data_IF_630348969381
#
_entry.id   IF_630348969381
#
_cell.length_a   1.000
_cell.length_b   1.000
_cell.length_c   1.000
_cell.angle_alpha   90.00
_cell.angle_beta   90.00
_cell.angle_gamma   90.00
#
_symmetry.space_group_name_H-M   'P 1'
#
loop_
_entity.id
_entity.type
_entity.pdbx_description
1 polymer ?
#
# COMPACT_ATOMS: atom_id res chain seq x y z
N UNK A 1 -45.88 -14.57 -12.81
CA UNK A 1 -44.77 -15.65 -13.12
C UNK A 1 -45.08 -16.89 -12.34
N UNK A 2 -45.89 -18.16 -13.13
CA UNK A 2 -46.52 -19.70 -13.03
C UNK A 2 -45.32 -19.97 -11.71
N UNK A 3 -46.23 -20.66 -10.87
CA UNK A 3 -45.35 -21.88 -10.25
C UNK A 3 -44.34 -22.79 -10.72
N UNK A 4 -45.02 -23.10 -11.87
CA UNK A 4 -44.35 -23.91 -13.02
C UNK A 4 -43.13 -23.22 -13.58
N UNK A 5 -42.82 -22.07 -13.74
CA UNK A 5 -41.33 -21.68 -14.12
C UNK A 5 -40.23 -21.81 -12.79
N UNK A 6 -40.72 -20.93 -11.75
CA UNK A 6 -40.00 -21.53 -10.43
C UNK A 6 -39.28 -22.59 -10.33
N UNK A 7 -40.53 -23.76 -10.65
CA UNK A 7 -39.85 -25.26 -10.31
C UNK A 7 -39.03 -25.58 -11.15
N UNK A 8 -39.24 -25.19 -12.66
CA UNK A 8 -38.29 -25.73 -13.29
C UNK A 8 -37.33 -24.79 -13.39
N UNK A 9 -36.89 -23.14 -12.63
CA UNK A 9 -35.54 -22.67 -12.89
C UNK A 9 -34.78 -23.77 -11.23
N UNK A 10 -35.67 -24.08 -10.44
CA UNK A 10 -34.87 -24.64 -9.12
C UNK A 10 -34.73 -26.17 -9.44
N UNK A 11 -35.21 -26.77 -10.27
CA UNK A 11 -35.13 -27.91 -10.80
C UNK A 11 -33.53 -28.60 -10.62
N UNK A 12 -32.39 -27.80 -11.31
CA UNK A 12 -31.19 -28.22 -11.57
C UNK A 12 -30.16 -27.96 -10.39
N UNK A 13 -31.00 -26.95 -9.39
CA UNK A 13 -30.34 -26.78 -8.20
C UNK A 13 -30.73 -28.20 -7.26
N UNK A 14 -31.94 -28.58 -7.33
CA UNK A 14 -32.07 -29.91 -6.47
C UNK A 14 -31.35 -31.59 -6.88
N UNK A 15 -31.16 -31.34 -8.33
CA UNK A 15 -30.09 -32.20 -8.75
C UNK A 15 -29.01 -32.49 -8.83
N UNK A 16 -28.46 -30.89 -8.61
CA UNK A 16 -27.18 -31.12 -8.50
C UNK A 16 -26.23 -31.34 -6.82
N UNK A 17 -25.67 -32.52 -6.70
CA UNK A 17 -25.10 -32.91 -5.70
C UNK A 17 -24.23 -31.45 -4.97
N UNK A 18 -24.18 -30.34 -4.65
CA UNK A 18 -24.05 -29.07 -4.64
C UNK A 18 -23.76 -28.42 -3.20
N UNK A 19 -25.45 -28.90 -2.86
CA UNK A 19 -25.44 -28.82 -1.15
C UNK A 19 -25.08 -30.30 -0.73
N UNK A 20 -25.03 -31.56 -0.65
CA UNK A 20 -24.15 -32.27 -0.19
C UNK A 20 -22.58 -32.42 -0.29
N UNK A 21 -22.46 -31.49 -1.25
CA UNK A 21 -20.37 -31.19 -1.17
C UNK A 21 -19.91 -30.54 -0.83
N UNK A 22 -20.91 -29.51 -0.28
CA UNK A 22 -21.00 -28.37 0.83
C UNK A 22 -21.47 -28.76 2.23
N UNK A 23 -22.38 -29.67 2.38
CA UNK A 23 -22.36 -30.35 3.37
C UNK A 23 -21.36 -31.16 4.39
N UNK A 24 -20.52 -31.93 3.15
CA UNK A 24 -19.31 -32.91 3.38
C UNK A 24 -17.95 -32.02 3.62
N UNK A 25 -18.22 -30.73 3.48
CA UNK A 25 -16.83 -29.66 4.18
C UNK A 25 -16.75 -29.56 5.29
N UNK A 26 -18.35 -29.49 6.03
CA UNK A 26 -18.96 -29.72 7.80
C UNK A 26 -18.62 -30.87 8.49
N UNK A 27 -18.99 -31.73 7.78
CA UNK A 27 -19.26 -33.17 8.31
C UNK A 27 -18.06 -34.17 8.62
N UNK A 28 -17.20 -33.67 9.76
CA UNK A 28 -16.45 -34.30 10.33
C UNK A 28 -16.93 -35.12 11.92
N UNK A 29 -18.00 -35.68 11.42
CA UNK A 29 -18.22 -36.84 12.80
C UNK A 29 -17.43 -37.89 13.53
N UNK A 30 -17.39 -38.34 14.32
CA UNK A 30 -16.83 -38.50 15.66
C UNK A 30 -15.93 -39.11 16.09
N UNK A 31 -14.96 -39.08 17.47
CA UNK A 31 -13.91 -39.59 18.32
C UNK A 31 -13.50 -40.52 17.69
N UNK A 32 -11.53 -40.01 17.25
CA UNK A 32 -10.66 -40.76 17.71
C UNK A 32 -9.34 -39.66 18.54
N UNK A 33 -9.17 -39.81 19.82
CA UNK A 33 -7.90 -39.29 20.11
C UNK A 33 -7.81 -37.94 20.74
N UNK A 34 -8.93 -37.37 21.73
CA UNK A 34 -7.95 -36.39 22.91
C UNK A 34 -7.25 -36.36 23.99
N UNK A 35 -5.78 -35.84 23.42
CA UNK A 35 -4.75 -35.76 24.84
C UNK A 35 -5.65 -34.74 25.18
N UNK A 36 -5.61 -34.36 26.64
CA UNK A 36 -5.99 -33.71 26.94
C UNK A 36 -5.07 -32.57 27.27
N UNK A 37 -4.98 -31.19 26.05
CA UNK A 37 -3.92 -30.08 26.33
C UNK A 37 -4.90 -28.74 27.12
N UNK A 38 -4.37 -28.30 28.44
CA UNK A 38 -5.25 -27.72 28.96
C UNK A 38 -5.71 -26.32 28.67
N UNK A 39 -6.61 -26.03 29.07
CA UNK A 39 -7.32 -24.57 29.14
C UNK A 39 -6.76 -23.46 29.47
N UNK A 40 -5.45 -22.97 28.48
CA UNK A 40 -5.42 -21.42 29.01
C UNK A 40 -6.44 -20.24 28.56
N UNK A 41 -6.48 -19.71 29.34
CA UNK A 41 -7.58 -19.09 29.92
C UNK A 41 -7.75 -17.74 28.75
N UNK A 42 -9.09 -17.74 27.98
CA UNK A 42 -9.17 -16.50 27.11
C UNK A 42 -9.12 -14.88 28.07
N UNK A 43 -7.94 -14.92 28.08
CA UNK A 43 -7.73 -13.47 28.32
C UNK A 43 -7.53 -12.72 26.79
N UNK A 44 -8.69 -11.78 26.30
CA UNK A 44 -8.61 -10.98 25.36
C UNK A 44 -7.49 -9.79 25.77
N UNK A 45 -6.33 -9.79 25.05
CA UNK A 45 -5.89 -8.45 24.91
C UNK A 45 -6.57 -7.27 24.94
N UNK A 46 -6.83 -6.45 26.22
CA UNK A 46 -6.96 -5.10 26.10
C UNK A 46 -6.30 -4.55 25.64
N UNK A 47 -6.57 -3.76 24.13
CA UNK A 47 -5.68 -2.68 23.85
C UNK A 47 -4.98 -2.02 24.84
N UNK A 48 -3.92 -2.27 25.62
CA UNK A 48 -3.41 -1.02 26.22
C UNK A 48 -2.29 -0.23 25.63
N UNK A 49 -2.51 0.82 24.92
CA UNK A 49 -1.40 1.31 24.64
C UNK A 49 0.34 1.35 24.05
N UNK A 50 -0.28 0.70 23.03
CA UNK A 50 1.41 0.02 22.54
C UNK A 50 2.53 1.16 22.77
N UNK A 51 3.00 0.59 23.27
CA UNK A 51 4.65 1.26 23.77
C UNK A 51 4.65 0.98 21.78
N UNK A 52 5.39 2.24 21.29
CA UNK A 52 6.00 1.96 19.81
C UNK A 52 7.44 0.63 20.13
N UNK A 53 7.43 -0.48 19.42
CA UNK A 53 8.40 -1.19 19.41
C UNK A 53 8.76 -0.38 18.44
N UNK A 54 9.97 0.38 19.03
CA UNK A 54 10.87 0.92 17.77
C UNK A 54 12.05 -0.23 17.05
N UNK A 55 11.55 -1.08 16.59
CA UNK A 55 12.74 -2.36 16.30
C UNK A 55 13.44 -1.12 15.31
N UNK A 56 14.52 -1.16 15.90
CA UNK A 56 15.87 -0.41 14.63
C UNK A 56 16.60 -1.37 14.57
N UNK A 57 15.76 -2.42 14.12
CA UNK A 57 16.60 -4.08 13.18
C UNK A 57 16.04 -3.97 11.95
N UNK A 58 17.52 -4.73 11.03
CA UNK A 58 16.51 -4.57 9.81
C UNK A 58 15.40 -5.86 9.67
N UNK A 59 14.82 -4.89 8.55
CA UNK A 59 13.27 -5.22 8.65
C UNK A 59 13.32 -6.34 7.54
N UNK A 60 12.89 -7.33 7.88
CA UNK A 60 12.64 -8.62 6.37
C UNK A 60 11.64 -8.73 5.68
N UNK A 61 11.45 -8.13 3.95
CA UNK A 61 10.82 -8.42 2.96
C UNK A 61 10.59 -9.29 2.25
N UNK A 62 9.52 -9.85 1.97
CA UNK A 62 9.68 -10.65 0.62
C UNK A 62 9.77 -10.07 -0.80
N UNK A 63 10.60 -10.25 -1.23
CA UNK A 63 10.41 -9.81 -2.98
C UNK A 63 10.14 -10.51 -3.80
N UNK A 64 9.52 -10.40 -5.07
CA UNK A 64 8.97 -11.24 -6.03
C UNK A 64 9.53 -10.20 -7.15
N UNK A 65 10.80 -10.78 -7.76
CA UNK A 65 10.89 -9.58 -9.04
C UNK A 65 9.99 -9.84 -9.92
N UNK A 66 8.96 -11.08 -10.03
CA UNK A 66 8.27 -11.43 -11.10
C UNK A 66 8.71 -10.96 -12.51
N UNK A 67 8.07 -10.74 -13.67
CA UNK A 67 7.82 -11.44 -14.85
C UNK A 67 8.46 -10.25 -16.22
N UNK A 68 8.77 -10.54 -17.54
CA UNK A 68 8.91 -9.71 -18.31
C UNK A 68 9.75 -8.27 -17.45
N UNK A 69 9.45 -7.05 -17.53
CA UNK A 69 10.23 -5.83 -16.99
C UNK A 69 10.11 -5.79 -15.63
N UNK A 70 9.38 -6.85 -14.55
CA UNK A 70 9.43 -7.26 -13.37
C UNK A 70 11.18 -7.25 -12.86
N UNK A 71 12.14 -7.93 -13.16
CA UNK A 71 13.30 -8.48 -12.80
C UNK A 71 14.42 -6.98 -12.80
N UNK A 72 13.89 -6.28 -13.95
CA UNK A 72 14.98 -4.75 -14.44
C UNK A 72 14.56 -3.50 -13.35
N UNK A 73 13.09 -3.56 -12.91
CA UNK A 73 12.15 -2.36 -12.14
C UNK A 73 12.94 -2.85 -10.46
N UNK A 74 12.78 -4.32 -10.68
CA UNK A 74 13.14 -4.94 -9.07
C UNK A 74 14.14 -4.33 -8.85
N UNK A 75 15.40 -4.88 -9.87
CA UNK A 75 16.75 -3.90 -9.48
C UNK A 75 17.18 -2.80 -9.00
N UNK A 76 15.85 -2.25 -10.10
CA UNK A 76 16.08 -0.67 -9.76
C UNK A 76 16.06 -0.27 -8.16
N UNK A 77 14.71 -0.57 -7.95
CA UNK A 77 14.04 -0.29 -6.72
C UNK A 77 15.13 -0.41 -5.67
N UNK A 78 16.07 -1.80 -5.94
CA UNK A 78 16.81 -2.57 -4.64
C UNK A 78 17.98 -1.36 -4.87
N UNK A 79 18.22 -0.83 -6.01
CA UNK A 79 19.94 -0.07 -6.03
C UNK A 79 19.14 1.34 -5.25
N UNK A 80 18.31 1.68 -5.41
CA UNK A 80 17.63 2.92 -4.77
C UNK A 80 17.79 2.70 -3.12
N UNK A 81 16.98 1.86 -2.45
CA UNK A 81 17.18 1.55 -1.45
C UNK A 81 18.08 1.25 -0.43
N UNK A 82 19.43 0.85 -1.58
CA UNK A 82 20.61 0.15 -0.98
C UNK A 82 21.27 1.54 -0.56
N UNK A 83 21.06 2.48 -2.29
CA UNK A 83 21.75 3.66 -1.67
C UNK A 83 20.77 4.94 -0.47
N UNK A 84 19.56 4.81 -0.37
CA UNK A 84 18.90 5.37 0.97
C UNK A 84 19.31 4.86 2.18
N UNK A 85 20.11 3.49 2.46
CA UNK A 85 20.68 3.01 3.46
C UNK A 85 18.98 2.34 4.35
N UNK A 86 18.22 2.48 3.32
CA UNK A 86 16.90 1.39 3.58
C UNK A 86 17.19 0.21 4.58
N UNK A 87 16.93 0.27 6.40
CA UNK A 87 16.87 -1.19 6.78
C UNK A 87 16.31 -2.19 6.83
N UNK A 88 15.71 -3.00 5.48
CA UNK A 88 15.47 -3.79 4.61
C UNK A 88 16.32 -5.06 4.15
N UNK A 89 15.73 -5.87 4.56
CA UNK A 89 17.04 -7.22 3.94
C UNK A 89 15.60 -7.68 3.03
N UNK A 90 16.34 -8.42 1.94
CA UNK A 90 15.56 -8.74 0.56
C UNK A 90 15.27 -10.09 1.08
N UNK A 91 14.53 -10.82 1.10
CA UNK A 91 13.62 -12.27 0.98
C UNK A 91 13.60 -12.95 -0.17
N UNK A 92 14.38 -12.77 -1.52
CA UNK A 92 14.15 -13.22 -2.92
C UNK A 92 13.21 -14.11 -2.56
N UNK A 93 11.97 -14.36 -3.56
CA UNK A 93 11.51 -15.77 -3.79
C UNK A 93 10.64 -15.74 -5.38
N UNK A 94 10.48 -16.86 -5.71
CA UNK A 94 9.97 -16.37 -7.34
C UNK A 94 8.79 -17.63 -6.84
N UNK A 95 7.33 -17.02 -7.70
CA UNK A 95 6.13 -17.58 -8.10
C UNK A 95 5.78 -18.23 -8.96
N UNK A 96 6.51 -18.53 -9.84
CA UNK A 96 6.59 -19.61 -11.08
C UNK A 96 5.65 -20.70 -11.17
N UNK A 97 4.65 -20.75 -11.55
CA UNK A 97 3.56 -21.54 -11.11
C UNK A 97 4.48 -23.02 -11.11
N UNK A 98 4.02 -24.30 -9.83
CA UNK A 98 4.75 -25.41 -9.89
C UNK A 98 3.71 -26.01 -10.05
N UNK A 99 4.10 -27.25 -10.29
CA UNK A 99 3.21 -28.57 -10.22
C UNK A 99 3.12 -29.50 -8.45
N UNK A 100 2.05 -29.49 -7.93
CA UNK A 100 2.53 -29.75 -6.85
C UNK A 100 2.10 -31.60 -6.80
N UNK A 101 2.22 -32.07 -5.92
CA UNK A 101 2.19 -33.70 -5.36
C UNK A 101 0.51 -33.72 -5.93
N UNK A 102 -0.71 -33.20 -5.75
CA UNK A 102 -1.84 -33.13 -5.78
C UNK A 102 -2.03 -32.93 -7.99
N UNK A 103 -0.87 -32.68 -8.35
CA UNK A 103 -0.90 -32.62 -9.99
C UNK A 103 -1.29 -31.38 -10.21
N UNK A 104 -1.84 -30.50 -9.36
CA UNK A 104 -2.45 -28.82 -9.54
C UNK A 104 -1.21 -28.06 -9.88
N UNK A 105 -1.16 -27.00 -10.52
CA UNK A 105 -0.61 -26.31 -10.41
C UNK A 105 -0.80 -25.33 -9.33
N UNK A 106 0.29 -24.50 -8.49
CA UNK A 106 0.28 -23.65 -7.77
C UNK A 106 1.52 -22.81 -7.51
N UNK A 107 1.61 -22.28 -6.13
CA UNK A 107 2.46 -21.21 -6.06
C UNK A 107 3.57 -21.85 -5.30
N UNK A 108 4.95 -21.92 -5.41
CA UNK A 108 6.24 -22.44 -4.87
C UNK A 108 5.76 -22.64 -2.63
N UNK A 109 6.17 -23.16 -2.31
CA UNK A 109 6.08 -23.45 -1.08
C UNK A 109 7.13 -22.20 -0.21
N UNK A 110 8.32 -22.21 -0.67
CA UNK A 110 9.12 -21.23 -0.33
C UNK A 110 8.67 -19.99 -0.66
N UNK A 111 7.73 -19.43 -1.68
CA UNK A 111 7.23 -18.20 -1.58
C UNK A 111 6.27 -17.80 -0.46
N UNK A 112 5.34 -19.20 -0.41
CA UNK A 112 4.21 -19.04 0.80
C UNK A 112 4.34 -18.49 2.24
N UNK A 113 5.98 -19.62 2.21
CA UNK A 113 6.70 -19.43 3.82
C UNK A 113 7.01 -18.05 3.99
N UNK A 114 7.99 -17.85 2.76
CA UNK A 114 8.31 -16.34 3.14
C UNK A 114 7.14 -15.58 3.46
N UNK A 115 6.09 -15.04 2.38
CA UNK A 115 5.50 -14.34 2.66
C UNK A 115 4.78 -14.27 4.48
N UNK A 116 4.79 -15.38 4.60
CA UNK A 116 3.47 -15.69 5.90
C UNK A 116 4.74 -15.70 7.19
N UNK A 117 6.13 -15.75 6.51
CA UNK A 117 6.94 -15.49 7.79
C UNK A 117 7.18 -13.58 8.13
N UNK A 118 7.36 -13.07 6.76
CA UNK A 118 7.62 -11.71 6.76
C UNK A 118 6.58 -10.52 7.00
N UNK A 119 5.23 -11.36 6.06
CA UNK A 119 3.83 -10.77 6.56
C UNK A 119 3.79 -9.24 5.45
N UNK A 120 5.12 -8.86 4.62
CA UNK A 120 5.21 -7.58 4.32
C UNK A 120 5.99 -8.37 3.04
N UNK A 121 5.27 -7.36 1.62
CA UNK A 121 6.00 -8.05 0.51
C UNK A 121 5.69 -7.36 -0.62
N UNK A 122 6.98 -6.91 -1.79
CA UNK A 122 6.91 -6.01 -2.74
C UNK A 122 7.36 -7.09 -3.93
N UNK A 123 6.40 -6.98 -5.08
CA UNK A 123 5.98 -7.45 -6.10
C UNK A 123 6.09 -6.64 -7.63
N UNK A 124 6.94 -7.49 -8.04
CA UNK A 124 6.30 -6.94 -9.88
C UNK A 124 5.46 -7.39 -10.45
N UNK A 125 5.74 -6.99 -11.76
CA UNK A 125 3.88 -7.47 -12.31
C UNK A 125 4.31 -9.34 -12.43
N UNK A 126 3.15 -9.79 -12.77
CA UNK A 126 2.94 -11.18 -12.88
C UNK A 126 2.55 -11.68 -14.09
N UNK A 127 3.18 -12.24 -14.97
CA UNK A 127 2.18 -12.81 -15.90
C UNK A 127 1.19 -13.89 -16.12
N UNK A 128 0.21 -13.72 -16.34
CA UNK A 128 -1.43 -15.08 -15.96
C UNK A 128 -1.21 -15.29 -17.75
N UNK A 129 -1.90 -16.56 -17.50
CA UNK A 129 -2.19 -16.98 -19.16
C UNK A 129 -3.57 -16.64 -19.58
N UNK A 130 -3.97 -15.98 -20.57
CA UNK A 130 -4.88 -15.87 -20.59
C UNK A 130 -5.95 -17.39 -20.97
N UNK A 131 -7.11 -17.26 -20.84
CA UNK A 131 -7.83 -18.24 -21.78
C UNK A 131 -8.15 -19.65 -21.61
N UNK A 132 -6.63 -19.97 -21.14
CA UNK A 132 -6.22 -21.46 -20.69
C UNK A 132 -5.02 -21.46 -19.46
N UNK A 133 -5.26 -22.65 -18.56
CA UNK A 133 -3.44 -22.52 -18.11
C UNK A 133 -4.27 -22.78 -16.52
N UNK A 134 -3.31 -21.87 -15.47
CA UNK A 134 -3.60 -21.89 -14.03
C UNK A 134 -4.14 -20.77 -13.58
N UNK A 135 -4.69 -21.00 -12.47
CA UNK A 135 -5.81 -20.06 -11.77
C UNK A 135 -4.52 -18.68 -11.23
N UNK A 136 -4.78 -17.70 -11.81
CA UNK A 136 -4.13 -16.13 -11.65
C UNK A 136 -3.27 -16.25 -10.10
N UNK A 137 -1.76 -16.01 -10.89
CA UNK A 137 -0.90 -16.33 -9.33
C UNK A 137 -1.05 -14.80 -8.35
N UNK A 138 -1.39 -13.49 -9.24
CA UNK A 138 -2.09 -12.99 -8.50
C UNK A 138 -3.34 -12.95 -7.15
N UNK A 139 -4.31 -13.35 -8.09
CA UNK A 139 -5.74 -13.97 -7.18
C UNK A 139 -5.17 -15.30 -6.00
N UNK A 140 -3.80 -15.56 -6.21
CA UNK A 140 -3.76 -17.31 -5.70
C UNK A 140 -3.28 -16.38 -4.39
N UNK A 141 -2.29 -15.40 -4.30
CA UNK A 141 -1.25 -14.63 -3.66
C UNK A 141 -2.48 -13.95 -2.69
N UNK A 142 -3.50 -13.15 -3.36
CA UNK A 142 -4.41 -12.27 -2.51
C UNK A 142 -5.11 -13.29 -1.49
N UNK A 143 -5.47 -14.28 -2.09
CA UNK A 143 -6.29 -15.28 -0.69
C UNK A 143 -5.48 -15.75 -0.13
N UNK A 144 -4.44 -16.27 -0.34
CA UNK A 144 -3.56 -16.93 0.74
C UNK A 144 -3.00 -16.02 1.95
N UNK A 145 -2.82 -14.30 1.67
CA UNK A 145 -2.80 -13.53 2.27
C UNK A 145 -3.63 -12.86 2.87
N UNK A 146 -5.22 -13.16 2.47
CA UNK A 146 -6.62 -12.68 2.78
C UNK A 146 -6.44 -10.86 2.64
N UNK A 147 -6.01 -10.57 1.37
CA UNK A 147 -5.39 -9.16 0.77
C UNK A 147 -6.97 -8.57 0.17
N UNK A 148 -7.71 -8.22 1.22
CA UNK A 148 -9.20 -7.54 0.98
C UNK A 148 -8.94 -6.09 0.25
N UNK A 149 -8.07 -5.45 0.53
CA UNK A 149 -8.39 -3.82 0.14
C UNK A 149 -7.29 -3.62 -0.68
N UNK A 150 -7.43 -3.39 -2.15
CA UNK A 150 -6.40 -2.54 -3.27
C UNK A 150 -6.60 -1.20 -3.15
N UNK A 151 -5.01 -0.23 -2.42
CA UNK A 151 -4.97 0.83 -2.54
C UNK A 151 -4.18 1.29 -3.58
N UNK A 152 -5.02 1.93 -4.36
CA UNK A 152 -4.53 2.60 -5.62
C UNK A 152 -4.26 4.11 -5.46
N UNK A 153 -3.25 4.98 -5.23
CA UNK A 153 -3.62 6.58 -5.58
C UNK A 153 -3.05 7.26 -7.06
N UNK A 154 -4.08 8.06 -7.44
CA UNK A 154 -3.68 8.55 -8.50
C UNK A 154 -3.83 9.96 -8.67
N UNK A 155 -2.40 10.40 -8.52
CA UNK A 155 -2.32 12.03 -7.83
C UNK A 155 -1.40 12.68 -9.24
N UNK A 156 -1.52 13.56 -9.70
CA UNK A 156 -1.04 14.36 -11.00
C UNK A 156 0.66 14.59 -10.17
N UNK A 157 1.92 14.55 -10.89
CA UNK A 157 3.05 14.56 -10.91
C UNK A 157 3.51 15.66 -11.32
N UNK A 158 4.44 16.70 -10.72
CA UNK A 158 5.22 17.82 -11.07
C UNK A 158 5.72 17.49 -12.51
N UNK A 159 6.44 18.45 -13.73
CA UNK A 159 6.84 17.65 -14.90
C UNK A 159 6.14 16.61 -15.56
N UNK A 160 5.19 16.12 -15.31
CA UNK A 160 4.30 14.92 -15.64
C UNK A 160 3.56 15.73 -16.66
N UNK A 161 3.43 16.13 -17.92
CA UNK A 161 2.54 16.68 -18.52
C UNK A 161 1.30 15.98 -19.11
N UNK A 162 -0.28 16.37 -18.64
CA UNK A 162 -1.29 15.43 -18.89
C UNK A 162 -2.34 16.27 -19.88
N UNK A 163 -3.71 15.89 -19.73
CA UNK A 163 -4.54 16.72 -20.45
C UNK A 163 -5.50 17.21 -18.65
N UNK A 164 -4.81 16.49 -17.82
CA UNK A 164 -5.52 16.85 -16.26
C UNK A 164 -4.27 17.47 -15.48
N UNK A 165 -4.90 18.39 -14.67
CA UNK A 165 -3.93 18.99 -13.69
C UNK A 165 -4.24 18.69 -12.19
N UNK A 166 -3.49 18.45 -11.46
CA UNK A 166 -4.41 18.64 -10.25
C UNK A 166 -5.00 17.42 -9.53
N UNK A 167 -4.97 16.01 -10.40
CA UNK A 167 -5.51 15.15 -9.85
C UNK A 167 -4.85 14.46 -9.03
N UNK A 168 -5.64 14.34 -7.79
CA UNK A 168 -5.55 13.36 -6.61
C UNK A 168 -6.53 12.91 -6.25
N UNK A 169 -6.81 11.63 -6.49
CA UNK A 169 -8.18 10.32 -6.28
C UNK A 169 -6.97 9.27 -6.06
N UNK A 170 -8.07 8.62 -4.70
CA UNK A 170 -7.10 7.31 -4.21
C UNK A 170 -8.66 6.51 -4.33
N UNK A 171 -8.38 5.34 -5.21
CA UNK A 171 -9.61 4.16 -4.98
C UNK A 171 -9.07 3.05 -4.47
N UNK A 172 -9.66 2.63 -3.49
CA UNK A 172 -10.00 1.26 -3.11
C UNK A 172 -10.83 0.26 -3.18
N UNK A 173 -10.01 -0.74 -4.01
CA UNK A 173 -11.17 -1.82 -4.41
C UNK A 173 -11.46 -3.16 -3.56
N UNK A 174 -12.25 -3.83 -3.63
CA UNK A 174 -12.73 -4.94 -2.89
C UNK A 174 -11.84 -6.21 -3.67
N UNK A 175 -11.00 -6.87 -2.90
CA UNK A 175 -9.87 -7.41 -3.74
C UNK A 175 -10.10 -9.13 -3.86
N UNK A 176 -11.00 -9.47 -2.89
CA UNK A 176 -11.33 -10.67 -2.40
C UNK A 176 -12.92 -11.52 -3.32
N UNK A 177 -13.45 -11.12 -3.44
CA UNK A 177 -14.96 -11.15 -3.99
C UNK A 177 -15.18 -10.41 -4.68
N UNK A 178 -16.77 -10.68 -5.42
CA UNK A 178 -17.06 -9.79 -6.91
C UNK A 178 -17.16 -10.76 -7.84
N UNK A 179 -17.43 -9.88 -8.93
CA UNK A 179 -17.11 -10.56 -10.27
C UNK A 179 -15.59 -11.58 -10.78
N UNK A 180 -14.49 -11.51 -9.93
CA UNK A 180 -13.75 -12.12 -9.33
C UNK A 180 -13.44 -13.49 -8.90
N UNK A 181 -14.59 -14.28 -8.32
CA UNK A 181 -15.02 -14.97 -7.46
C UNK A 181 -14.52 -16.43 -8.65
N UNK A 182 -14.80 -16.05 -9.86
CA UNK A 182 -13.93 -17.49 -10.91
C UNK A 182 -15.15 -18.50 -10.80
N UNK A 183 -16.29 -18.16 -10.52
CA UNK A 183 -17.65 -18.85 -10.05
C UNK A 183 -17.76 -18.51 -11.82
N UNK A 184 -17.74 -20.02 -12.91
CA UNK A 184 -18.19 -19.65 -14.27
C UNK A 184 -18.88 -21.28 -14.79
N UNK A 185 -20.02 -21.17 -15.07
CA UNK A 185 -20.25 -22.61 -15.62
C UNK A 185 -20.87 -22.43 -17.42
N UNK A 186 -21.82 -23.17 -18.10
CA UNK A 186 -22.42 -23.26 -19.08
C UNK A 186 -23.38 -24.04 -18.64
N UNK A 187 -24.86 -23.67 -18.82
CA UNK A 187 -26.08 -23.74 -18.86
C UNK A 187 -25.93 -25.34 -19.50
N UNK A 188 -26.21 -24.60 -20.62
CA UNK A 188 -26.39 -25.50 -22.07
C UNK A 188 -25.43 -25.16 -22.84
N UNK A 189 -25.33 -25.54 -24.42
CA UNK A 189 -24.31 -25.54 -25.42
C UNK A 189 -24.97 -23.68 -25.94
N UNK A 190 -23.37 -23.00 -25.78
CA UNK A 190 -23.60 -21.96 -26.06
C UNK A 190 -24.38 -20.79 -25.32
N UNK A 191 -24.59 -21.68 -23.71
CA UNK A 191 -25.22 -20.12 -22.87
C UNK A 191 -24.20 -20.39 -21.28
N UNK A 192 -23.51 -19.27 -21.15
CA UNK A 192 -22.48 -19.61 -19.91
C UNK A 192 -23.05 -18.57 -18.97
N UNK A 193 -22.53 -18.75 -17.54
CA UNK A 193 -23.06 -18.01 -16.58
C UNK A 193 -21.70 -17.75 -15.87
N UNK A 194 -22.19 -16.38 -15.28
CA UNK A 194 -20.78 -15.85 -14.44
C UNK A 194 -21.68 -15.36 -13.26
N UNK A 195 -21.01 -15.95 -12.31
CA UNK A 195 -21.62 -15.66 -10.79
C UNK A 195 -21.32 -14.51 -10.08
N UNK A 196 -21.58 -13.39 -9.52
CA UNK A 196 -21.33 -12.16 -9.12
C UNK A 196 -21.44 -12.82 -7.42
N UNK A 197 -20.31 -12.59 -6.64
CA UNK A 197 -20.90 -12.69 -5.46
C UNK A 197 -20.54 -11.56 -4.46
N UNK A 198 -21.36 -11.03 -3.24
CA UNK A 198 -21.11 -10.19 -2.58
C UNK A 198 -21.42 -10.56 -1.09
N UNK A 199 -20.67 -10.66 -0.37
CA UNK A 199 -20.66 -10.59 0.99
C UNK A 199 -20.54 -9.62 2.02
N UNK A 200 -21.93 -9.64 2.73
CA UNK A 200 -21.37 -8.33 3.66
C UNK A 200 -20.03 -8.24 4.59
N UNK A 201 -19.67 -9.29 5.06
CA UNK A 201 -18.25 -9.72 5.65
C UNK A 201 -17.28 -8.71 5.05
N UNK A 202 -16.86 -8.76 3.78
CA UNK A 202 -16.17 -8.68 3.28
C UNK A 202 -16.41 -6.81 2.51
N UNK A 203 -17.51 -6.88 2.21
CA UNK A 203 -18.16 -5.39 2.08
C UNK A 203 -17.83 -4.26 3.60
N UNK A 204 -18.06 -4.58 4.62
CA UNK A 204 -18.04 -3.91 5.40
C UNK A 204 -16.55 -3.72 5.83
N UNK A 205 -15.67 -5.17 5.95
CA UNK A 205 -14.14 -4.33 6.04
C UNK A 205 -13.14 -4.25 4.85
N UNK A 206 -13.76 -3.36 3.60
CA UNK A 206 -13.38 -3.02 2.81
C UNK A 206 -14.00 -1.30 2.96
N UNK A 207 -15.17 -1.69 3.38
CA UNK A 207 -15.50 0.05 4.03
C UNK A 207 -15.54 0.47 5.14
N UNK A 208 -14.87 -0.45 6.03
CA UNK A 208 -13.97 0.23 7.10
C UNK A 208 -12.96 0.66 6.96
N UNK A 209 -11.89 -0.13 6.20
CA UNK A 209 -10.56 0.27 5.93
C UNK A 209 -10.58 1.59 4.89
N UNK A 210 -11.92 2.07 4.13
CA UNK A 210 -11.86 3.03 3.44
C UNK A 210 -12.12 4.11 4.13
N UNK A 211 -13.27 4.55 4.83
CA UNK A 211 -13.09 5.29 6.58
C UNK A 211 -11.87 5.64 7.13
N UNK A 212 -11.46 4.35 7.33
CA UNK A 212 -10.20 4.62 8.28
C UNK A 212 -8.87 5.26 7.34
N UNK A 213 -8.79 4.58 6.13
CA UNK A 213 -7.63 5.09 5.37
C UNK A 213 -8.02 6.66 4.88
N UNK A 214 -9.03 7.38 4.97
CA UNK A 214 -9.52 8.27 4.95
C UNK A 214 -9.03 9.37 6.27
N UNK A 215 -9.70 8.77 6.92
CA UNK A 215 -9.31 9.98 8.31
C UNK A 215 -7.56 9.89 8.41
N UNK A 216 -7.15 8.89 8.50
CA UNK A 216 -5.04 8.76 8.92
C UNK A 216 -4.83 9.27 7.58
N UNK A 217 -5.10 9.75 6.10
CA UNK A 217 -4.83 10.48 5.20
C UNK A 217 -5.14 11.58 5.08
N UNK A 218 -5.99 12.34 6.38
CA UNK A 218 -6.38 13.24 6.39
C UNK A 218 -7.63 13.93 4.94
N UNK A 219 -8.24 12.84 4.56
CA UNK A 219 -8.95 12.86 3.62
C UNK A 219 -10.45 13.03 4.25
N UNK A 220 -11.37 13.83 3.37
CA UNK A 220 -12.95 14.51 3.75
C UNK A 220 -13.55 13.51 2.87
N UNK A 221 -13.43 13.14 2.17
CA UNK A 221 -15.02 12.39 1.33
C UNK A 221 -14.88 11.03 0.99
N UNK A 222 -15.32 9.99 1.10
CA UNK A 222 -15.72 8.58 1.01
C UNK A 222 -16.91 8.60 0.05
N UNK A 223 -16.61 7.95 -1.27
CA UNK A 223 -17.91 8.01 -2.18
C UNK A 223 -17.64 6.36 -2.61
N UNK A 224 -18.70 6.35 -2.32
CA UNK A 224 -19.07 4.29 -2.54
C UNK A 224 -19.82 4.71 -4.05
N UNK A 225 -18.77 3.48 -4.59
CA UNK A 225 -19.17 3.62 -6.32
C UNK A 225 -19.99 2.16 -6.26
N UNK A 226 -21.29 2.22 -7.42
CA UNK A 226 -21.84 0.77 -7.21
C UNK A 226 -22.88 1.28 -8.75
N UNK A 227 -23.91 -0.01 -8.74
CA UNK A 227 -24.66 0.10 -10.17
C UNK A 227 -25.55 -0.76 -9.37
N UNK A 228 -26.65 -0.61 -7.77
CA UNK A 228 -27.30 -0.78 -7.63
C UNK A 228 -28.85 -0.83 -8.39
N UNK A 229 -29.34 0.34 -9.22
CA UNK A 229 -30.43 0.35 -9.86
C UNK A 229 -30.61 -0.69 -11.00
N UNK A 230 -29.54 -1.42 -11.77
CA UNK A 230 -29.59 -2.89 -12.28
C UNK A 230 -29.06 -4.17 -11.44
N UNK A 231 -27.93 -4.05 -10.47
CA UNK A 231 -27.69 -5.16 -9.45
C UNK A 231 -28.01 -4.67 -7.76
N UNK A 232 -29.20 -4.91 -7.65
CA UNK A 232 -30.44 -4.50 -6.84
C UNK A 232 -29.67 -5.30 -5.13
N UNK A 233 -29.56 -6.41 -5.37
CA UNK A 233 -29.35 -7.32 -4.18
C UNK A 233 -28.02 -7.15 -3.89
N UNK A 234 -26.74 -7.33 -4.71
CA UNK A 234 -25.54 -7.63 -5.10
C UNK A 234 -24.62 -6.46 -4.30
N UNK A 235 -25.06 -5.20 -5.47
CA UNK A 235 -25.18 -3.63 -5.52
C UNK A 235 -25.37 -3.30 -3.52
N UNK A 236 -26.99 -3.40 -4.08
CA UNK A 236 -27.22 -3.09 -2.82
C UNK A 236 -27.02 -3.22 -1.03
N UNK A 237 -26.43 -4.60 -1.30
CA UNK A 237 -25.98 -5.24 -0.19
C UNK A 237 -24.52 -4.47 0.35
N UNK A 238 -24.03 -4.06 -0.71
CA UNK A 238 -22.62 -3.52 -0.41
C UNK A 238 -22.44 -1.88 -0.38
N UNK A 239 -23.47 -1.64 -1.00
CA UNK A 239 -24.11 0.16 -0.16
C UNK A 239 -24.74 0.11 1.06
N UNK A 240 -25.29 -0.71 1.50
CA UNK A 240 -25.95 -0.65 2.52
C UNK A 240 -24.94 -1.16 4.50
N UNK A 241 -23.58 -1.62 3.73
CA UNK A 241 -22.58 -1.95 4.74
C UNK A 241 -22.27 -0.63 4.50
N UNK A 242 -21.48 0.09 3.42
CA UNK A 242 -21.10 1.40 3.65
C UNK A 242 -21.51 2.73 4.61
N UNK A 243 -23.29 2.07 3.94
CA UNK A 243 -23.87 3.61 4.75
C UNK A 243 -23.44 3.26 6.41
N UNK A 244 -24.04 1.84 6.59
CA UNK A 244 -23.73 1.44 8.41
C UNK A 244 -22.55 2.60 8.77
N UNK A 245 -21.19 1.60 7.86
CA UNK A 245 -20.01 2.39 8.59
C UNK A 245 -19.75 3.65 8.36
N UNK A 246 -20.37 4.27 7.80
CA UNK A 246 -20.78 5.40 7.39
C UNK A 246 -20.71 6.49 8.98
N UNK A 247 -21.79 6.03 9.56
CA UNK A 247 -22.32 6.14 10.88
C UNK A 247 -21.40 6.52 11.90
N UNK A 248 -20.20 5.91 11.94
CA UNK A 248 -19.11 5.61 12.83
C UNK A 248 -17.83 6.36 12.40
N UNK A 249 -17.75 7.17 11.20
CA UNK A 249 -17.03 8.23 10.83
C UNK A 249 -18.08 9.66 10.46
N UNK A 250 -18.81 10.22 11.24
CA UNK A 250 -19.12 12.05 10.97
C UNK A 250 -18.34 12.92 10.64
N UNK A 251 -16.67 12.61 10.60
CA UNK A 251 -16.21 13.54 10.18
C UNK A 251 -15.45 13.17 8.86
N UNK A 252 -16.32 12.13 8.19
CA UNK A 252 -15.93 11.85 7.00
C UNK A 252 -17.12 11.67 5.87
N UNK A 253 -17.02 13.10 5.20
CA UNK A 253 -18.64 13.05 3.58
C UNK A 253 -18.91 11.91 3.49
N UNK A 254 -19.53 10.88 3.53
CA UNK A 254 -20.03 10.31 2.73
C UNK A 254 -21.30 10.59 1.66
N UNK A 255 -20.60 9.58 0.24
CA UNK A 255 -21.88 9.87 -0.50
C UNK A 255 -21.38 8.64 -1.65
N UNK A 256 -22.93 8.59 -2.86
CA UNK A 256 -22.72 7.07 -2.85
C UNK A 256 -23.62 7.86 -4.78
N UNK A 257 -22.81 7.31 -5.47
CA UNK A 257 -22.36 7.37 -6.96
C UNK A 257 -22.44 6.14 -7.48
N UNK A 258 -23.25 5.83 -8.94
CA UNK A 258 -23.53 5.00 -10.03
C UNK A 258 -22.24 5.23 -10.48
N UNK A 259 -21.89 3.93 -11.43
CA UNK A 259 -20.63 3.88 -11.46
C UNK A 259 -20.70 4.37 -12.60
N UNK A 260 -21.43 4.68 -13.87
CA UNK A 260 -21.74 5.08 -15.28
C UNK A 260 -21.63 6.54 -14.91
N UNK A 261 -21.83 7.28 -14.07
CA UNK A 261 -21.79 8.75 -13.39
C UNK A 261 -20.52 8.80 -12.98
N UNK A 262 -19.72 8.21 -12.49
CA UNK A 262 -18.89 8.15 -11.93
C UNK A 262 -17.63 8.33 -13.13
N UNK A 263 -17.47 7.39 -13.63
CA UNK A 263 -16.92 7.41 -15.14
C UNK A 263 -17.30 8.51 -16.07
N UNK A 264 -18.37 9.10 -16.03
CA UNK A 264 -18.22 10.27 -16.98
C UNK A 264 -18.38 11.82 -16.31
N UNK A 265 -17.71 12.09 -15.11
CA UNK A 265 -17.82 12.87 -14.51
C UNK A 265 -16.41 12.58 -14.15
N UNK A 266 -15.60 12.11 -13.53
CA UNK A 266 -14.29 11.14 -13.21
C UNK A 266 -13.16 12.11 -14.77
N UNK A 267 -13.51 12.04 -15.80
CA UNK A 267 -13.00 12.64 -17.09
C UNK A 267 -13.19 13.88 -17.30
N UNK A 268 -14.23 14.04 -16.77
CA UNK A 268 -14.44 15.44 -17.25
C UNK A 268 -14.27 16.47 -15.89
N UNK A 269 -13.66 16.10 -14.93
CA UNK A 269 -13.63 16.67 -13.73
C UNK A 269 -13.46 15.63 -12.30
N UNK A 270 -12.08 15.39 -12.27
CA UNK A 270 -11.24 14.24 -10.96
C UNK A 270 -11.29 14.94 -9.91
N UNK A 271 -10.93 16.47 -9.73
CA UNK A 271 -11.25 17.12 -8.79
C UNK A 271 -12.48 16.69 -7.69
N UNK A 272 -13.57 16.79 -8.40
CA UNK A 272 -14.68 16.65 -7.46
C UNK A 272 -14.72 15.10 -6.56
N UNK A 273 -13.60 14.28 -6.63
CA UNK A 273 -13.61 12.81 -6.09
C UNK A 273 -12.26 12.93 -4.69
N UNK A 274 -12.36 12.46 -3.84
CA UNK A 274 -11.49 11.83 -3.35
C UNK A 274 -10.84 10.67 -2.87
N UNK A 275 -11.49 9.73 -1.66
CA UNK A 275 -11.36 8.12 -1.46
C UNK A 275 -12.96 7.68 -2.55
N UNK A 276 -12.70 6.73 -3.19
CA UNK A 276 -13.46 5.87 -3.74
C UNK A 276 -13.33 4.42 -3.11
N UNK A 277 -14.70 4.17 -2.95
CA UNK A 277 -14.61 2.97 -2.47
C UNK A 277 -15.46 1.81 -3.30
N UNK A 278 -15.23 0.50 -3.69
CA UNK A 278 -15.87 -0.11 -4.46
C UNK A 278 -15.98 -1.39 -4.53
N UNK A 279 -16.79 -2.49 -5.06
CA UNK A 279 -16.43 -3.79 -5.74
C UNK A 279 -15.53 -4.04 -6.29
N UNK A 280 -15.14 -5.33 -6.81
CA UNK A 280 -13.58 -5.47 -7.09
C UNK A 280 -13.30 -5.76 -8.74
N UNK A 281 -14.52 -5.39 -9.36
CA UNK A 281 -14.45 -5.07 -10.97
C UNK A 281 -14.75 -3.70 -11.94
N UNK A 282 -14.75 -3.05 -10.38
CA UNK A 282 -15.38 -1.36 -10.49
C UNK A 282 -13.98 -0.91 -10.49
N UNK A 283 -13.48 -1.44 -9.61
CA UNK A 283 -12.11 -1.01 -9.02
C UNK A 283 -11.15 -1.06 -9.81
N UNK A 284 -10.85 -2.03 -10.68
CA UNK A 284 -10.26 -2.49 -11.82
C UNK A 284 -10.64 -1.66 -13.28
N UNK A 285 -11.44 -1.47 -13.59
CA UNK A 285 -11.79 -0.72 -14.39
C UNK A 285 -11.40 1.13 -13.80
N UNK A 286 -11.87 1.56 -13.15
CA UNK A 286 -11.85 2.73 -12.37
C UNK A 286 -10.45 3.18 -12.08
N UNK A 287 -9.71 2.25 -11.28
CA UNK A 287 -8.66 2.70 -11.04
C UNK A 287 -7.21 2.75 -12.41
N UNK A 288 -7.62 1.99 -13.13
CA UNK A 288 -6.86 1.85 -14.85
C UNK A 288 -7.39 2.86 -15.19
N UNK A 289 -8.55 3.56 -15.18
CA UNK A 289 -9.07 4.78 -16.05
C UNK A 289 -8.17 6.11 -15.02
N UNK A 290 -8.43 5.84 -13.95
CA UNK A 290 -7.33 7.33 -13.29
C UNK A 290 -6.33 7.31 -13.39
N UNK A 291 -5.36 5.71 -13.27
CA UNK A 291 -3.83 6.13 -14.05
C UNK A 291 -3.92 6.77 -15.45
N UNK A 292 -5.10 6.59 -16.25
CA UNK A 292 -4.82 7.21 -17.47
C UNK A 292 -4.90 9.10 -17.60
N UNK A 293 -5.47 9.54 -16.53
CA UNK A 293 -5.29 10.94 -15.93
C UNK A 293 -3.85 11.27 -16.06
N UNK A 294 -3.23 10.94 -14.87
CA UNK A 294 -1.75 11.32 -14.65
C UNK A 294 -0.97 10.68 -15.24
N UNK A 295 -0.94 10.27 -16.27
CA UNK A 295 0.24 9.96 -17.17
C UNK A 295 0.36 8.33 -17.55
N UNK A 296 -0.64 7.67 -17.20
CA UNK A 296 -0.34 5.93 -17.50
C UNK A 296 -0.51 4.99 -16.10
N UNK A 297 0.00 3.68 -16.20
CA UNK A 297 0.15 2.62 -15.03
C UNK A 297 1.74 3.21 -15.36
N UNK A 298 2.35 3.65 -15.94
CA UNK A 298 4.00 3.39 -15.24
C UNK A 298 4.39 4.69 -13.99
N UNK A 299 3.03 4.80 -13.72
CA UNK A 299 3.25 6.13 -12.27
C UNK A 299 2.35 5.56 -11.11
N UNK A 300 1.56 4.30 -11.45
CA UNK A 300 0.58 4.92 -10.52
C UNK A 300 1.06 3.20 -9.85
N UNK A 301 1.26 3.30 -8.11
CA UNK A 301 1.60 2.08 -7.55
C UNK A 301 0.39 1.81 -7.17
N UNK A 302 0.22 0.58 -6.48
CA UNK A 302 -0.65 -0.07 -5.49
C UNK A 302 -0.01 -0.66 -4.48
N UNK A 303 -1.42 -0.75 -3.48
CA UNK A 303 -0.74 -1.47 -2.40
C UNK A 303 -2.04 -2.72 -2.11
N UNK A 304 -1.68 -3.89 -1.93
CA UNK A 304 -2.83 -4.66 -1.21
C UNK A 304 -2.83 -4.95 0.04
N UNK A 305 -3.89 -4.33 1.15
CA UNK A 305 -3.43 -4.94 1.97
C UNK A 305 -4.68 -5.97 2.52
N UNK A 306 -4.46 -6.19 3.51
CA UNK A 306 -4.93 -7.63 4.25
C UNK A 306 -5.05 -7.29 5.97
N UNK A 307 -5.92 -8.01 6.87
CA UNK A 307 -5.68 -8.04 8.12
C UNK A 307 -4.21 -8.47 8.93
N UNK A 308 -3.67 -9.49 8.26
CA UNK A 308 -2.25 -9.94 8.70
C UNK A 308 -0.83 -9.94 8.10
N UNK A 309 -1.33 -8.88 6.77
CA UNK A 309 0.00 -9.05 5.59
C UNK A 309 -0.53 -7.73 4.68
N UNK A 310 0.33 -7.35 4.22
CA UNK A 310 0.79 -6.37 3.26
C UNK A 310 1.62 -6.86 1.74
N UNK A 311 0.87 -6.60 0.57
CA UNK A 311 1.86 -7.09 -0.42
C UNK A 311 1.60 -5.78 -1.67
N UNK A 312 2.85 -5.23 -1.76
CA UNK A 312 2.78 -4.01 -2.89
C UNK A 312 3.20 -3.62 -4.08
N UNK A 313 2.44 -3.83 -4.91
CA UNK A 313 3.04 -4.29 -6.57
C UNK A 313 2.73 -3.20 -7.57
N UNK A 314 3.43 -2.94 -8.45
CA UNK A 314 2.71 -1.94 -9.67
C UNK A 314 2.09 -2.35 -10.21
N UNK A 315 0.78 -1.20 -10.67
CA UNK A 315 -0.63 -1.74 -11.62
C UNK A 315 -0.38 -2.00 -13.00
N UNK A 316 1.10 -1.97 -13.39
CA UNK A 316 0.93 -2.29 -14.79
C UNK A 316 1.13 -3.77 -15.06
N UNK A 317 1.07 -3.88 -16.00
CA UNK A 317 1.90 -5.94 -16.70
C UNK A 317 3.15 -5.85 -17.15
N UNK A 318 3.53 -7.19 -17.67
CA UNK A 318 4.85 -7.74 -17.73
C UNK A 318 5.52 -6.50 -18.54
N UNK A 319 4.98 -6.05 -19.92
CA UNK A 319 5.16 -5.29 -20.53
C UNK A 319 6.68 -6.05 -21.57
N UNK A 320 6.06 -7.10 -22.58
CA UNK A 320 7.11 -8.18 -22.78
C UNK A 320 7.96 -7.45 -24.38
N UNK A 321 6.89 -6.96 -24.74
CA UNK A 321 7.74 -5.82 -25.92
C UNK A 321 9.43 -5.07 -25.39
N UNK A 322 9.55 -4.57 -24.24
CA UNK A 322 10.53 -4.50 -23.66
C UNK A 322 11.17 -4.48 -22.97
N UNK A 323 10.95 -5.70 -22.28
CA UNK A 323 11.24 -6.77 -21.49
C UNK A 323 13.44 -6.99 -21.53
N UNK A 324 13.87 -6.61 -20.75
CA UNK A 324 15.34 -6.67 -20.70
C UNK A 324 16.02 -6.29 -21.53
N UNK A 325 15.73 -4.81 -21.95
CA UNK A 325 15.81 -3.70 -22.93
C UNK A 325 16.65 -2.59 -22.24
N UNK A 326 16.72 -2.44 -21.12
CA UNK A 326 16.88 -1.42 -20.07
C UNK A 326 15.65 0.10 -20.11
N UNK A 327 14.60 -0.38 -20.60
CA UNK A 327 13.74 0.74 -21.32
C UNK A 327 12.57 1.24 -19.99
N UNK A 328 12.17 -0.03 -18.91
CA UNK A 328 10.96 0.54 -18.31
C UNK A 328 10.96 1.62 -17.39
N UNK A 329 10.19 2.03 -17.15
CA UNK A 329 10.23 3.32 -16.30
C UNK A 329 9.90 1.98 -14.74
N UNK A 330 11.29 2.64 -13.65
CA UNK A 330 10.72 2.10 -12.62
C UNK A 330 9.73 2.90 -11.35
N UNK A 331 8.75 3.87 -11.79
CA UNK A 331 8.53 4.76 -11.06
C UNK A 331 7.48 3.82 -10.17
N UNK A 332 6.51 3.19 -11.31
CA UNK A 332 4.90 2.55 -10.49
C UNK A 332 5.61 1.62 -9.04
N UNK A 333 6.43 0.64 -9.12
CA UNK A 333 7.25 -0.06 -8.57
C UNK A 333 7.68 0.39 -7.15
N UNK A 334 8.39 1.47 -7.52
CA UNK A 334 9.29 2.01 -6.78
C UNK A 334 8.24 3.55 -5.86
N UNK A 335 7.41 4.22 -6.07
CA UNK A 335 6.29 4.51 -5.45
C UNK A 335 5.43 3.33 -4.63
N UNK A 336 4.86 2.07 -5.29
CA UNK A 336 4.90 0.93 -4.03
C UNK A 336 5.56 0.89 -3.41
N UNK A 337 6.74 0.78 -3.29
CA UNK A 337 7.80 0.55 -2.45
C UNK A 337 7.74 1.51 -1.36
N UNK A 338 7.89 2.87 -1.36
CA UNK A 338 7.67 3.95 -0.97
C UNK A 338 6.35 3.92 -0.03
N UNK A 339 5.12 3.45 -0.84
CA UNK A 339 3.95 2.84 -0.18
C UNK A 339 4.05 1.77 1.16
N UNK A 340 4.95 0.66 0.87
CA UNK A 340 5.37 -0.60 2.21
C UNK A 340 6.31 0.99 2.91
N UNK A 341 6.73 1.37 2.33
CA UNK A 341 7.97 1.78 3.70
C UNK A 341 6.97 2.94 4.63
N UNK A 342 5.96 3.56 4.32
CA UNK A 342 4.35 4.55 5.29
C UNK A 342 3.94 3.19 5.90
N UNK A 343 3.88 2.38 5.20
CA UNK A 343 3.17 1.36 6.03
C UNK A 343 4.00 0.13 7.10
N UNK A 344 5.42 0.42 6.72
CA UNK A 344 6.18 0.04 7.68
C UNK A 344 6.68 0.96 8.83
N UNK A 345 6.02 2.45 8.42
CA UNK A 345 6.19 3.09 9.72
C UNK A 345 8.01 4.51 9.09
N UNK A 346 8.57 3.84 7.96
CA UNK A 346 9.58 3.99 8.02
C UNK A 346 9.67 5.97 7.13
N UNK A 347 9.03 6.45 7.75
CA UNK A 347 8.63 7.90 6.93
C UNK A 347 9.92 8.42 6.25
N UNK A 348 11.06 8.81 7.19
CA UNK A 348 11.75 9.46 6.41
C UNK A 348 12.98 8.76 5.67
N UNK A 349 12.64 7.14 4.77
CA UNK A 349 13.26 6.90 3.90
C UNK A 349 12.26 6.43 2.85
N UNK A 350 10.78 6.63 3.16
CA UNK A 350 10.01 7.25 1.95
C UNK A 350 9.87 8.36 1.67
N UNK A 351 9.87 9.49 2.08
CA UNK A 351 10.28 10.91 1.82
C UNK A 351 11.28 11.22 1.20
N UNK A 352 12.51 10.71 1.43
CA UNK A 352 13.63 10.79 0.93
C UNK A 352 13.49 10.25 -0.77
N UNK A 353 13.17 9.21 -0.37
CA UNK A 353 12.85 8.32 -1.66
C UNK A 353 12.16 9.28 -2.78
N UNK A 354 11.00 9.36 -2.34
CA UNK A 354 9.85 10.23 -3.37
C UNK A 354 9.90 11.28 -3.67
N UNK A 355 10.74 12.00 -2.44
CA UNK A 355 11.04 13.30 -2.87
C UNK A 355 12.07 13.22 -4.28
N UNK A 356 13.69 13.05 -3.76
CA UNK A 356 14.35 12.47 -4.82
C UNK A 356 13.40 11.82 -6.71
N UNK A 357 12.73 11.13 -6.49
CA UNK A 357 12.13 10.71 -7.31
C UNK A 357 11.21 11.55 -8.43
N UNK A 358 10.49 13.03 -7.49
CA UNK A 358 9.57 13.99 -7.80
C UNK A 358 10.72 14.81 -8.64
N UNK A 359 11.92 15.16 -7.73
CA UNK A 359 12.76 15.50 -8.25
C UNK A 359 13.42 15.66 -9.73
N UNK A 360 13.32 14.49 -10.01
CA UNK A 360 13.35 13.87 -11.38
C UNK A 360 12.62 14.41 -12.34
N UNK A 361 11.69 13.79 -11.96
CA UNK A 361 10.43 13.98 -12.88
C UNK A 361 10.05 15.30 -13.00
N UNK A 362 10.32 16.81 -12.09
CA UNK A 362 9.99 17.47 -12.51
C UNK A 362 11.03 18.13 -12.93
N UNK A 363 12.46 17.73 -12.94
CA UNK A 363 13.27 18.22 -13.50
C UNK A 363 13.15 18.08 -15.45
N UNK A 364 12.45 17.20 -15.31
CA UNK A 364 12.81 16.34 -17.19
C UNK A 364 13.65 16.10 -17.85
N UNK A 365 15.18 16.03 -17.04
CA UNK A 365 15.52 16.03 -18.09
C UNK A 365 16.04 14.41 -18.37
N UNK A 366 15.88 13.39 -17.18
CA UNK A 366 16.28 12.01 -17.48
C UNK A 366 14.89 11.48 -16.92
N UNK A 367 14.39 11.14 -18.41
CA UNK A 367 13.31 10.43 -18.15
C UNK A 367 13.41 9.52 -19.30
N UNK A 368 12.07 8.62 -19.14
CA UNK A 368 11.99 7.59 -20.17
C UNK A 368 11.37 7.16 -21.05
N UNK A 369 11.29 6.55 -21.76
CA UNK A 369 10.46 6.52 -23.50
C UNK A 369 9.23 7.03 -22.69
N UNK A 370 8.61 6.45 -21.93
CA UNK A 370 6.57 6.12 -21.66
C UNK A 370 6.72 7.89 -21.44
N UNK A 371 7.48 8.58 -20.71
CA UNK A 371 7.42 9.79 -20.31
C UNK A 371 8.09 11.35 -21.03
N UNK A 372 8.32 10.23 -22.44
CA UNK A 372 8.78 11.29 -23.27
C UNK A 372 10.15 11.44 -23.71
N UNK A 373 11.09 10.88 -22.73
CA UNK A 373 12.49 11.10 -23.14
C UNK A 373 13.03 9.92 -23.91
N UNK A 374 14.63 10.11 -23.26
CA UNK A 374 15.54 9.10 -24.42
C UNK A 374 16.34 8.25 -22.81
N UNK A 375 16.19 8.19 -21.85
CA UNK A 375 16.93 7.97 -20.88
C UNK A 375 16.35 6.30 -20.64
N UNK A 376 17.95 5.15 -20.54
CA UNK A 376 17.28 4.15 -20.09
C UNK A 376 17.06 4.04 -18.36
N UNK A 377 16.35 2.89 -18.04
CA UNK A 377 15.54 2.58 -16.52
C UNK A 377 17.09 2.61 -16.01
N UNK A 378 18.05 2.07 -16.40
CA UNK A 378 19.41 2.48 -15.68
C UNK A 378 19.85 3.43 -15.21
N UNK A 379 19.89 4.59 -16.44
CA UNK A 379 19.96 6.32 -15.89
C UNK A 379 19.02 7.05 -15.50
N UNK A 380 18.04 6.94 -15.62
CA UNK A 380 16.98 7.14 -14.65
C UNK A 380 16.63 7.02 -13.42
N UNK A 381 17.45 5.54 -12.32
CA UNK A 381 17.71 5.14 -11.42
C UNK A 381 19.01 5.76 -10.79
N UNK A 382 20.01 5.95 -11.56
CA UNK A 382 20.94 6.53 -11.47
C UNK A 382 21.13 8.30 -10.95
N UNK A 383 20.08 8.66 -11.91
CA UNK A 383 19.39 10.60 -11.67
C UNK A 383 18.70 10.20 -10.24
N UNK A 384 17.89 9.28 -10.15
CA UNK A 384 17.03 9.56 -8.72
C UNK A 384 17.84 9.48 -7.21
N UNK A 385 18.91 8.28 -7.41
CA UNK A 385 20.12 7.68 -6.54
C UNK A 385 20.69 9.55 -6.54
N UNK A 386 21.48 10.19 -7.53
CA UNK A 386 21.91 11.59 -7.05
C UNK A 386 21.22 12.75 -6.17
N UNK A 387 19.99 12.27 -6.52
CA UNK A 387 19.17 13.35 -5.90
C UNK A 387 18.70 12.58 -4.52
N UNK A 388 19.13 11.88 -3.83
CA UNK A 388 18.85 11.30 -2.71
C UNK A 388 19.26 11.73 -1.44
N UNK A 389 18.64 12.33 -0.56
CA UNK A 389 19.00 13.35 0.65
C UNK A 389 19.43 12.05 1.86
N UNK A 390 20.65 11.79 2.01
CA UNK A 390 21.11 10.99 3.08
C UNK A 390 20.66 11.42 4.33
N UNK A 391 20.00 11.52 5.23
CA UNK A 391 19.89 11.76 6.25
C UNK A 391 20.17 11.27 7.22
N UNK A 392 21.03 11.99 7.97
CA UNK A 392 21.79 11.84 9.52
C UNK A 392 23.44 12.13 8.75
N UNK A 393 23.59 12.84 7.53
CA UNK A 393 24.92 13.23 7.18
C UNK A 393 24.53 14.32 6.54
N UNK A 394 24.96 15.42 7.84
CA UNK A 394 24.88 16.59 6.78
C UNK A 394 26.16 17.04 6.40
N UNK A 395 26.66 16.28 5.37
CA UNK A 395 27.74 16.36 4.41
C UNK A 395 29.01 17.62 4.46
N UNK A 396 27.68 18.31 4.12
CA UNK A 396 28.09 20.11 4.10
C UNK A 396 28.55 20.74 5.23
N UNK A 397 27.96 20.64 6.33
CA UNK A 397 28.59 20.87 7.32
C UNK A 397 29.16 19.72 8.39
N UNK A 398 29.44 18.33 7.97
CA UNK A 398 30.00 17.49 9.13
C UNK A 398 31.52 17.57 9.17
N UNK A 399 32.01 18.22 10.43
CA UNK A 399 33.18 18.51 10.57
C UNK A 399 33.51 20.25 10.41
N UNK A 400 32.98 20.73 10.19
CA UNK A 400 32.72 22.52 10.25
C UNK A 400 32.76 23.04 10.93
N UNK A 401 32.21 22.45 12.50
CA UNK A 401 31.61 23.30 13.52
C UNK A 401 30.58 23.82 13.88
N UNK A 402 29.80 23.77 12.67
CA UNK A 402 28.42 24.56 12.45
C UNK A 402 26.78 23.97 12.60
N UNK A 403 27.04 22.69 13.12
CA UNK A 403 25.79 22.50 13.84
C UNK A 403 25.39 22.82 14.75
N UNK A 404 23.93 22.82 14.90
CA UNK A 404 22.82 23.05 15.99
C UNK A 404 22.62 22.11 17.03
N UNK A 405 23.26 22.17 18.39
CA UNK A 405 23.31 21.21 19.20
C UNK A 405 21.72 21.51 20.11
N UNK A 406 20.77 22.83 20.07
CA UNK A 406 19.86 22.86 20.66
C UNK A 406 19.07 21.25 20.67
N UNK A 407 18.66 20.75 19.07
CA UNK A 407 17.78 19.71 19.79
C UNK A 407 17.94 18.65 20.48
N UNK A 408 19.21 18.57 20.49
CA UNK A 408 19.93 17.54 21.51
C UNK A 408 19.90 17.83 22.35
N UNK A 409 20.19 18.96 22.92
CA UNK A 409 20.04 19.34 24.27
C UNK A 409 19.20 19.09 25.12
N UNK A 410 18.10 20.14 23.91
CA UNK A 410 15.81 19.73 24.90
C UNK A 410 16.07 18.46 24.53
N UNK A 411 16.77 17.28 23.79
CA UNK A 411 15.89 15.85 24.20
C UNK A 411 16.69 15.19 25.32
N UNK A 412 17.98 15.67 25.69
CA UNK A 412 18.33 15.67 26.59
C UNK A 412 17.84 15.80 27.91
N UNK A 413 16.98 17.23 27.87
CA UNK A 413 16.18 17.43 28.75
C UNK A 413 15.29 17.10 29.61
N UNK A 414 14.74 16.26 28.24
CA UNK A 414 13.42 15.36 28.27
C UNK A 414 13.98 13.97 29.14
N UNK A 415 15.32 13.46 28.32
CA UNK A 415 15.70 12.44 29.29
C UNK A 415 16.03 12.43 31.22
N UNK A 416 16.35 13.77 31.29
CA UNK A 416 17.02 13.94 32.54
C UNK A 416 15.42 14.37 33.53
N UNK A 417 14.30 14.71 32.92
CA UNK A 417 12.78 14.79 33.31
C UNK A 417 12.80 13.34 33.49
N UNK A 418 12.00 12.85 32.95
CA UNK A 418 12.11 10.99 32.96
C UNK A 418 12.93 10.22 34.16
N UNK A 419 14.09 10.80 34.07
CA UNK A 419 15.04 10.07 34.99
C UNK A 419 14.97 10.53 36.50
N UNK A 420 14.17 11.60 36.63
CA UNK A 420 13.41 12.80 37.95
C UNK A 420 14.57 13.08 38.50
N UNK A 421 15.48 13.73 37.66
CA UNK A 421 16.63 14.87 37.79
C UNK A 421 16.04 16.07 37.47
N UNK A 422 14.80 16.72 38.03
CA UNK A 422 14.29 17.92 37.44
C UNK A 422 15.04 19.24 37.84
N UNK A 423 15.71 18.65 38.71
CA UNK A 423 17.11 20.50 39.09
C UNK A 423 17.73 20.52 37.66
N UNK A 424 17.79 19.48 37.51
CA UNK A 424 19.33 19.23 36.03
C UNK A 424 18.99 19.90 35.30
N UNK A 425 17.80 19.52 34.68
CA UNK A 425 17.16 19.52 33.82
C UNK A 425 16.08 21.17 33.55
N UNK A 426 16.19 21.89 34.52
CA UNK A 426 15.52 22.87 34.60
C UNK A 426 17.22 24.25 34.47
N UNK A 427 18.19 24.15 35.07
CA UNK A 427 19.39 24.13 34.95
C UNK A 427 19.77 24.39 33.31
N UNK A 428 20.02 23.32 32.86
CA UNK A 428 20.20 23.25 31.40
C UNK A 428 19.11 23.84 30.24
N UNK A 429 18.19 23.74 30.89
CA UNK A 429 17.14 24.27 29.93
C UNK A 429 16.64 25.63 29.96
N UNK A 430 17.15 26.33 31.59
CA UNK A 430 16.88 27.75 31.48
C UNK A 430 18.36 28.34 30.71
N UNK A 431 19.41 27.94 30.84
CA UNK A 431 20.59 28.06 29.97
C UNK A 431 20.63 28.04 28.37
N UNK A 432 20.09 27.16 27.61
CA UNK A 432 19.98 27.55 26.71
C UNK A 432 19.35 28.19 25.97
N UNK A 433 17.95 28.44 26.89
CA UNK A 433 17.18 29.72 26.41
C UNK A 433 17.89 31.34 26.78
N UNK A 434 18.49 31.19 27.98
CA UNK A 434 19.05 32.33 27.69
C UNK A 434 19.89 32.56 26.30
N UNK A 435 20.85 31.68 26.36
CA UNK A 435 21.46 31.76 25.06
C UNK A 435 20.88 31.75 23.86
N UNK A 436 19.48 31.57 23.34
CA UNK A 436 19.05 31.51 22.63
C UNK A 436 17.93 33.15 22.73
N UNK A 437 17.70 33.48 23.92
CA UNK A 437 17.43 35.22 23.87
C UNK A 437 18.35 35.75 23.50
N UNK A 438 19.66 35.92 24.05
CA UNK A 438 20.83 36.52 23.81
C UNK A 438 21.24 37.02 22.10
N UNK A 439 20.97 36.15 21.74
CA UNK A 439 20.95 35.68 19.90
C UNK A 439 22.61 36.34 19.83
N UNK A 440 23.30 36.45 20.75
CA UNK A 440 24.94 36.66 20.13
C UNK A 440 25.65 35.42 19.73
N UNK A 441 25.38 34.28 20.13
CA UNK A 441 25.92 33.38 19.52
C UNK A 441 25.72 32.24 18.77
N UNK A 442 24.51 32.85 18.11
CA UNK A 442 23.84 31.45 17.49
C UNK A 442 24.47 31.19 16.25
N UNK A 443 24.25 30.00 16.04
CA UNK A 443 24.40 29.24 15.00
C UNK A 443 23.99 29.76 13.48
N UNK A 444 24.41 29.26 12.48
CA UNK A 444 23.72 30.14 11.32
C UNK A 444 22.09 29.86 11.04
N UNK A 445 22.09 27.98 11.45
CA UNK A 445 20.21 27.42 11.32
C UNK A 445 19.20 28.37 12.42
N UNK A 446 20.02 29.04 12.70
CA UNK A 446 18.77 29.56 13.85
C UNK A 446 19.20 31.61 13.77
N UNK A 447 19.72 31.59 12.62
CA UNK A 447 20.19 33.14 12.44
C UNK A 447 21.22 33.71 12.29
N UNK A 448 22.62 33.25 13.67
CA UNK A 448 23.06 33.76 13.73
C UNK A 448 25.24 33.24 12.73
N UNK A 449 25.57 33.60 12.93
CA UNK A 449 27.01 33.56 12.72
C UNK A 449 28.26 32.73 13.67
N UNK A 450 27.46 32.03 14.77
CA UNK A 450 28.18 31.53 15.79
C UNK A 450 28.63 30.04 15.41
N UNK A 451 29.50 29.45 16.09
CA UNK A 451 30.21 28.14 15.64
C UNK A 451 29.47 26.99 16.70
N UNK A 452 29.33 25.65 16.61
CA UNK A 452 28.70 24.79 17.10
C UNK A 452 29.60 24.99 18.94
N UNK A 453 30.78 25.31 18.81
CA UNK A 453 31.74 25.28 19.97
C UNK A 453 31.24 26.35 20.70
N UNK A 454 31.21 27.41 19.81
CA UNK A 454 30.90 28.71 20.52
C UNK A 454 29.43 28.75 21.11
N UNK A 455 28.33 28.11 20.29
CA UNK A 455 27.20 27.95 20.99
C UNK A 455 27.10 27.27 22.13
N UNK A 456 28.02 26.49 22.72
CA UNK A 456 27.78 25.10 23.65
C UNK A 456 28.60 26.27 24.89
N UNK A 457 29.99 26.59 24.70
CA UNK A 457 30.90 26.97 25.09
C UNK A 457 29.75 28.64 25.80
N UNK A 458 28.98 29.09 25.07
CA UNK A 458 28.09 30.41 25.72
C UNK A 458 26.93 29.48 26.81
N UNK A 459 26.77 27.90 26.53
CA UNK A 459 25.42 27.73 27.17
C UNK A 459 26.41 27.24 28.68
N UNK A 460 27.47 26.90 28.70
CA UNK A 460 28.38 25.68 29.41
C UNK A 460 28.36 27.60 30.58
N UNK A 461 28.55 28.52 30.04
CA UNK A 461 28.95 29.57 30.52
C UNK A 461 27.54 29.72 31.71
N UNK A 462 26.59 29.44 31.28
CA UNK A 462 25.47 29.96 31.84
C UNK A 462 24.56 29.05 33.14
N UNK A 463 25.39 27.58 32.66
CA UNK A 463 25.23 26.81 33.47
C UNK A 463 25.28 26.98 35.25
N UNK A 464 26.37 28.25 35.74
CA UNK A 464 26.70 28.50 36.85
C UNK A 464 25.92 28.85 38.08
#
# INVERSE_FOLDING_TARGET
>A
MSKNYINALLKPFRESNVVGALLKLFDTGPNQGLKRVGIAKNEVPTAKSGAAQYSSGVRKVTLIPGHGIGPEITVAVQKIFEAAKVPIEWDEVDVTAVRGPDGKFGIPQKAIDSVNANKIGLKGPLMTPVGKGYRSLNLALRKEFDLYANVRPCKSLDGIKTLYDNVDVVTIRENTEGEYSGIEHEIVDGVVQSIKLITEEASKRVAEFAFQFARDNKRKKVTAVHKANIMRMSDGLFLRCCRDLATKYPDIKFEERYLDTVCLNMVQDPSKFDVLVMPNLYGDIMSDMCSGLVGGLGLTPSGNIGKNGALFESVHGTAPAIAGQDKANPTALLLSAVMMLRHLQMYQHADNIEKACFTVLKEGRVLTEDLGGKSTCSDYTAEIIKNLHVHGTAPDIAGKDMANPTALLLSAIMMLRHLQLNEHADRVQNACYEVLREGKSLTGDLGGTGKCSEYTNAIISKLN
#
